data_IF_956779090607
#
_entry.id   IF_956779090607
#
_cell.length_a   1.000
_cell.length_b   1.000
_cell.length_c   1.000
_cell.angle_alpha   90.00
_cell.angle_beta   90.00
_cell.angle_gamma   90.00
#
_symmetry.space_group_name_H-M   'P 1'
#
loop_
_entity.id
_entity.type
_entity.pdbx_description
1 polymer ?
#
# COMPACT_ATOMS: atom_id res chain seq x y z
N UNK A 1 -6.38 -14.72 -6.81
CA UNK A 1 -5.01 -13.84 -6.66
C UNK A 1 -5.11 -12.65 -6.72
N UNK A 2 -5.80 -11.90 -7.43
CA UNK A 2 -6.66 -10.06 -7.52
C UNK A 2 -6.49 -10.07 -6.64
N UNK A 3 -8.18 -10.80 -5.94
CA UNK A 3 -8.56 -10.35 -4.62
C UNK A 3 -7.37 -10.74 -3.41
N UNK A 4 -6.34 -11.22 -3.08
CA UNK A 4 -5.30 -11.54 -2.10
C UNK A 4 -4.57 -10.25 -2.18
N UNK A 5 -4.06 -9.67 -3.53
CA UNK A 5 -3.40 -9.00 -3.89
C UNK A 5 -4.15 -7.24 -3.09
N UNK A 6 -5.64 -7.42 -3.94
CA UNK A 6 -6.15 -6.41 -3.50
C UNK A 6 -6.85 -5.79 -1.35
N UNK A 7 -6.92 -6.92 -0.51
CA UNK A 7 -7.33 -7.13 0.35
C UNK A 7 -5.72 -6.55 1.41
N UNK A 8 -4.62 -7.81 0.72
CA UNK A 8 -3.16 -7.19 1.13
C UNK A 8 -2.65 -5.77 0.95
N UNK A 9 -2.76 -4.89 -0.41
CA UNK A 9 -2.72 -4.12 -0.47
C UNK A 9 -3.71 -3.18 0.41
N UNK A 10 -4.43 -2.96 0.81
CA UNK A 10 -5.27 -2.32 1.77
C UNK A 10 -4.90 -2.13 3.19
N UNK A 11 -4.72 -3.60 3.41
CA UNK A 11 -4.02 -3.85 5.18
C UNK A 11 -2.34 -3.33 5.15
N UNK A 12 -1.83 -3.05 4.22
CA UNK A 12 -0.09 -3.09 4.21
C UNK A 12 -0.28 -1.45 3.92
N UNK A 13 -1.16 -0.42 3.04
CA UNK A 13 -1.57 0.83 3.18
C UNK A 13 -2.10 1.67 4.22
N UNK A 14 -3.16 0.60 5.01
CA UNK A 14 -3.16 1.00 6.49
C UNK A 14 -2.83 1.31 7.45
N UNK A 15 -1.96 0.44 7.56
CA UNK A 15 -0.69 0.43 8.70
C UNK A 15 -0.01 1.20 8.31
N UNK A 16 0.91 1.16 7.10
CA UNK A 16 1.70 2.35 6.66
C UNK A 16 1.53 3.85 6.78
N UNK A 17 0.15 4.42 6.41
CA UNK A 17 -0.70 5.06 6.60
C UNK A 17 -1.05 5.78 8.09
N UNK A 18 -1.23 4.96 9.18
CA UNK A 18 -0.77 4.88 10.42
C UNK A 18 0.68 5.54 10.66
N UNK A 19 1.24 4.60 10.33
CA UNK A 19 3.43 4.69 10.91
C UNK A 19 3.19 5.58 10.45
N UNK A 20 3.06 6.32 9.20
CA UNK A 20 3.82 7.66 8.63
C UNK A 20 2.96 8.76 9.38
N UNK A 21 1.43 8.95 9.82
CA UNK A 21 1.04 9.89 10.60
C UNK A 21 1.45 9.55 11.90
N UNK A 22 1.87 8.91 12.97
CA UNK A 22 2.67 8.73 13.70
C UNK A 22 4.22 9.43 13.71
N UNK A 23 4.48 9.01 12.93
CA UNK A 23 6.03 9.58 12.48
C UNK A 23 6.11 11.08 12.08
N UNK A 24 4.98 11.22 11.63
CA UNK A 24 4.84 12.80 11.12
C UNK A 24 4.97 13.64 12.49
N UNK A 25 3.93 12.89 13.63
CA UNK A 25 3.50 14.19 14.71
C UNK A 25 4.86 14.08 15.46
N UNK A 26 5.06 12.71 15.68
CA UNK A 26 5.86 12.31 16.99
C UNK A 26 7.44 12.72 16.88
N UNK A 27 7.57 13.70 15.26
CA UNK A 27 9.02 14.21 14.91
C UNK A 27 10.49 13.56 15.15
N UNK A 28 9.84 12.05 14.33
CA UNK A 28 10.41 10.79 14.22
C UNK A 28 11.56 11.04 13.24
N UNK A 29 12.56 9.94 12.93
CA UNK A 29 13.52 10.44 12.17
C UNK A 29 12.93 10.07 10.92
N UNK A 30 13.35 11.09 9.82
CA UNK A 30 13.24 11.25 8.28
C UNK A 30 12.91 10.28 7.82
N UNK A 31 14.04 9.26 7.89
CA UNK A 31 14.31 7.96 7.69
C UNK A 31 12.90 6.79 7.67
N UNK A 32 12.54 7.06 8.74
CA UNK A 32 11.19 6.38 8.97
C UNK A 32 10.05 6.81 8.04
N UNK A 33 9.47 7.88 8.10
CA UNK A 33 8.52 8.91 7.82
C UNK A 33 8.61 8.64 5.69
N UNK A 34 10.34 8.27 5.29
CA UNK A 34 10.10 8.18 3.83
C UNK A 34 10.13 6.26 3.65
N UNK A 35 10.67 5.84 4.67
CA UNK A 35 10.06 4.25 4.48
C UNK A 35 8.51 4.17 4.61
N UNK A 36 7.88 4.69 5.15
CA UNK A 36 6.58 4.71 5.22
C UNK A 36 5.47 5.23 3.47
N UNK A 37 6.28 6.31 3.20
CA UNK A 37 5.80 6.80 2.36
C UNK A 37 6.02 5.22 1.15
N UNK A 38 7.50 4.57 1.01
CA UNK A 38 7.82 3.94 0.08
C UNK A 38 6.79 2.64 -0.09
N UNK A 39 6.33 2.30 1.46
CA UNK A 39 5.53 1.25 2.04
C UNK A 39 4.15 1.55 1.31
N UNK A 40 3.56 2.90 1.07
CA UNK A 40 2.30 2.92 0.81
C UNK A 40 2.07 2.83 -0.30
N UNK A 41 3.53 3.64 -0.93
CA UNK A 41 3.32 3.67 -2.64
C UNK A 41 3.28 2.32 -3.19
N UNK A 42 3.94 0.80 -2.34
CA UNK A 42 3.99 -0.05 -2.54
C UNK A 42 2.96 -1.02 -2.97
N UNK A 43 2.02 -0.73 -2.01
CA UNK A 43 0.74 -0.96 -1.41
C UNK A 43 -0.26 -0.71 -2.27
N UNK A 44 -0.23 0.44 -2.95
CA UNK A 44 -0.86 1.32 -4.03
C UNK A 44 -0.74 0.81 -5.19
N UNK A 45 0.71 0.27 -5.34
CA UNK A 45 0.75 -0.40 -6.72
C UNK A 45 -0.10 -2.01 -6.77
N UNK A 46 0.30 -2.45 -5.83
CA UNK A 46 -0.28 -3.99 -5.24
C UNK A 46 -1.96 -3.85 -5.60
N UNK A 47 -2.08 -2.47 -5.29
CA UNK A 47 -3.97 -2.20 -5.42
C UNK A 47 -4.35 -2.49 -6.67
N UNK A 48 -3.75 -1.46 -7.28
CA UNK A 48 -3.83 -1.45 -9.39
C UNK A 48 -3.37 -2.80 -9.55
N UNK A 49 -2.55 -3.55 -9.52
CA UNK A 49 -2.04 -4.15 -9.98
C UNK A 49 -3.40 -5.68 -9.87
N UNK A 50 -3.90 -5.58 -8.86
CA UNK A 50 -4.74 -6.38 -8.80
C UNK A 50 -6.19 -6.08 -9.67
N UNK A 51 -6.15 -4.71 -9.48
CA UNK A 51 -7.61 -4.66 -10.20
C UNK A 51 -7.46 -4.70 -12.31
N UNK A 52 -6.34 -4.55 -12.80
CA UNK A 52 -5.50 -4.99 -13.74
C UNK A 52 -5.93 -6.56 -14.11
N UNK A 53 -5.11 -7.16 -13.08
CA UNK A 53 -5.59 -8.50 -13.29
C UNK A 53 -7.05 -9.17 -13.17
N UNK A 54 -7.94 -8.38 -12.04
CA UNK A 54 -9.39 -8.82 -12.19
C UNK A 54 -9.66 -8.19 -14.02
N UNK A 55 -9.58 -7.47 -14.26
CA UNK A 55 -9.94 -7.19 -15.71
C UNK A 55 -9.80 -8.17 -16.88
N UNK A 56 -8.03 -8.33 -16.63
CA UNK A 56 -7.45 -9.07 -17.83
C UNK A 56 -8.44 -10.62 -18.02
N UNK A 57 -8.62 -10.95 -16.53
CA UNK A 57 -8.86 -12.64 -16.62
C UNK A 57 -10.34 -12.51 -17.00
N UNK A 58 -10.82 -11.64 -17.06
CA UNK A 58 -12.55 -11.42 -18.17
C UNK A 58 -12.59 -11.00 -19.32
N UNK A 59 -11.30 -10.55 -19.92
CA UNK A 59 -10.76 -10.98 -21.39
C UNK A 59 -10.58 -12.19 -22.04
N UNK A 60 -10.86 -13.15 -21.39
CA UNK A 60 -10.51 -14.40 -21.66
C UNK A 60 -11.93 -15.30 -22.50
#
# INVERSE_FOLDING_TARGET
MDRFLFVFGILVFFFAFIFFVMSFFAEHDGVAMVISIFAMLNASIAIGVSEILARTKNLK
#
